data_IF_360582938124
#
_entry.id   IF_360582938124
#
_cell.length_a   1.000
_cell.length_b   1.000
_cell.length_c   1.000
_cell.angle_alpha   90.00
_cell.angle_beta   90.00
_cell.angle_gamma   90.00
#
_symmetry.space_group_name_H-M   'P 1'
#
loop_
_entity.id
_entity.type
_entity.pdbx_description
1 polymer ?
#
# COMPACT_ATOMS: atom_id res chain seq x y z
N UNK A 1 -10.50 5.27 -29.19
CA UNK A 1 -11.01 6.23 -28.35
C UNK A 1 -11.51 7.34 -28.66
N UNK A 2 -12.65 8.41 -28.30
CA UNK A 2 -13.00 9.50 -28.33
C UNK A 2 -12.07 10.10 -26.95
N UNK A 3 -11.86 11.50 -27.74
CA UNK A 3 -11.27 12.45 -25.95
C UNK A 3 -11.91 12.60 -25.42
N UNK A 4 -13.57 12.79 -25.02
CA UNK A 4 -14.07 12.54 -24.14
C UNK A 4 -14.42 11.38 -23.25
N UNK A 5 -14.27 10.16 -24.18
CA UNK A 5 -14.30 9.14 -23.51
C UNK A 5 -12.61 8.77 -22.81
N UNK A 6 -11.63 9.68 -23.75
CA UNK A 6 -10.60 9.78 -22.76
C UNK A 6 -10.54 10.49 -21.59
N UNK A 7 -10.95 11.66 -21.19
CA UNK A 7 -11.67 12.46 -19.97
C UNK A 7 -12.36 11.69 -18.80
N UNK A 8 -13.20 10.70 -19.13
CA UNK A 8 -14.40 9.84 -18.34
C UNK A 8 -13.05 8.67 -17.66
N UNK A 9 -12.20 8.30 -18.99
CA UNK A 9 -11.26 7.02 -18.53
C UNK A 9 -10.16 7.89 -17.19
N UNK A 10 -9.90 9.02 -17.91
CA UNK A 10 -8.94 9.27 -16.71
C UNK A 10 -9.54 9.59 -15.39
N UNK A 11 -10.35 10.58 -15.57
CA UNK A 11 -11.22 10.73 -14.00
C UNK A 11 -11.77 9.94 -13.37
N UNK A 12 -12.47 8.52 -14.09
CA UNK A 12 -12.66 7.18 -13.24
C UNK A 12 -11.36 6.59 -12.70
N UNK A 13 -10.26 6.59 -12.94
CA UNK A 13 -9.03 6.25 -12.48
C UNK A 13 -8.02 7.48 -11.62
N UNK A 14 -8.91 8.26 -10.83
CA UNK A 14 -8.56 9.25 -10.31
C UNK A 14 -7.40 10.45 -10.45
N UNK A 15 -7.09 9.90 -12.00
CA UNK A 15 -5.90 10.87 -12.83
C UNK A 15 -6.37 12.25 -13.04
N UNK A 16 -5.70 13.31 -12.98
CA UNK A 16 -6.33 14.36 -13.65
C UNK A 16 -5.86 14.01 -15.07
N UNK A 17 -6.46 15.31 -15.77
CA UNK A 17 -6.00 15.53 -17.51
C UNK A 17 -5.03 16.22 -17.67
N UNK A 18 -4.85 17.23 -16.68
CA UNK A 18 -3.30 18.01 -16.91
C UNK A 18 -2.35 17.32 -16.28
N UNK A 19 -2.42 16.19 -15.21
CA UNK A 19 -0.97 15.78 -14.72
C UNK A 19 -0.78 14.51 -16.34
N UNK A 20 -2.08 13.61 -17.05
CA UNK A 20 -1.68 13.38 -17.73
C UNK A 20 -1.10 13.94 -19.20
N UNK A 21 -1.62 14.84 -19.01
CA UNK A 21 -0.92 15.88 -20.21
C UNK A 21 0.59 15.89 -20.45
N UNK A 22 0.77 16.87 -18.82
CA UNK A 22 2.57 16.99 -18.37
C UNK A 22 3.21 15.88 -18.36
N UNK A 23 2.78 14.70 -18.03
CA UNK A 23 3.81 13.71 -17.76
C UNK A 23 3.89 12.94 -19.55
N UNK A 24 3.21 13.05 -20.16
CA UNK A 24 3.38 12.61 -21.80
C UNK A 24 3.67 13.79 -22.61
N UNK A 25 4.51 15.13 -22.16
CA UNK A 25 4.43 15.99 -23.02
C UNK A 25 4.06 17.27 -23.75
N UNK A 26 2.50 16.79 -23.18
CA UNK A 26 1.07 17.69 -23.83
C UNK A 26 0.45 18.85 -22.91
N UNK A 27 0.33 19.79 -23.47
CA UNK A 27 0.06 20.71 -23.29
C UNK A 27 -1.79 20.59 -23.06
N UNK A 28 -2.99 20.89 -22.09
CA UNK A 28 -4.14 20.99 -22.03
C UNK A 28 -4.73 21.54 -23.81
N UNK A 29 -4.02 22.63 -23.61
CA UNK A 29 -4.90 23.41 -25.18
C UNK A 29 -4.40 22.71 -26.00
N UNK A 30 -3.23 22.04 -26.39
CA UNK A 30 -2.71 20.98 -27.22
C UNK A 30 -3.87 20.11 -27.73
N UNK A 31 -3.78 19.46 -26.23
CA UNK A 31 -4.66 17.77 -26.00
C UNK A 31 -6.53 18.51 -27.10
N UNK A 32 -7.18 19.62 -26.41
CA UNK A 32 -7.83 20.01 -26.56
C UNK A 32 -8.21 20.25 -28.13
N UNK A 33 -7.48 21.01 -28.79
CA UNK A 33 -7.06 21.45 -29.80
C UNK A 33 -7.12 20.26 -31.12
N UNK A 34 -6.34 19.40 -30.67
CA UNK A 34 -5.82 18.20 -31.74
C UNK A 34 -6.92 17.06 -31.34
N UNK A 35 -7.89 16.81 -30.43
CA UNK A 35 -8.69 15.96 -30.28
C UNK A 35 -9.83 16.00 -29.60
N UNK A 36 -10.81 17.32 -29.45
CA UNK A 36 -12.28 17.67 -28.48
C UNK A 36 -12.93 17.09 -29.77
N UNK A 37 -12.67 17.50 -31.22
CA UNK A 37 -13.69 16.92 -32.37
C UNK A 37 -13.19 15.51 -33.16
N UNK A 38 -12.37 14.78 -32.67
CA UNK A 38 -11.76 13.61 -33.50
C UNK A 38 -11.66 12.58 -32.59
N UNK A 39 -11.40 11.71 -33.40
CA UNK A 39 -10.94 10.14 -32.66
C UNK A 39 -9.16 10.39 -32.44
N UNK A 40 -9.18 10.31 -31.15
CA UNK A 40 -7.54 10.16 -30.86
C UNK A 40 -6.81 8.64 -31.59
N UNK A 41 -5.74 9.03 -32.29
CA UNK A 41 -4.96 8.21 -33.03
C UNK A 41 -4.42 6.93 -32.18
N UNK A 42 -4.80 5.78 -33.01
CA UNK A 42 -3.83 4.41 -32.30
C UNK A 42 -2.56 4.50 -31.25
N UNK A 43 -1.74 5.48 -32.13
CA UNK A 43 -0.66 5.60 -31.01
C UNK A 43 -0.83 6.08 -30.07
N UNK A 44 -1.50 7.28 -29.97
CA UNK A 44 -2.20 8.07 -29.07
C UNK A 44 -2.80 7.31 -27.67
N UNK A 45 -3.51 6.67 -28.26
CA UNK A 45 -4.52 5.56 -27.58
C UNK A 45 -3.38 5.13 -26.58
N UNK A 46 -2.62 4.14 -27.37
CA UNK A 46 -2.17 3.02 -26.67
C UNK A 46 -1.31 3.69 -25.30
N UNK A 47 -0.54 5.10 -25.77
CA UNK A 47 0.04 5.76 -24.52
C UNK A 47 -0.83 6.24 -23.84
N UNK A 48 -1.94 6.79 -23.75
CA UNK A 48 -2.40 7.02 -22.36
C UNK A 48 -3.25 5.62 -21.92
N UNK A 49 -3.77 4.79 -22.77
CA UNK A 49 -4.09 3.72 -21.44
C UNK A 49 -2.87 3.07 -20.94
N UNK A 50 -1.45 3.40 -21.00
CA UNK A 50 -0.31 2.71 -20.98
C UNK A 50 -0.26 3.12 -19.53
N UNK A 51 -0.26 4.88 -19.55
CA UNK A 51 -0.16 5.70 -18.41
C UNK A 51 -0.80 5.60 -17.47
N UNK A 52 -2.31 5.33 -17.84
CA UNK A 52 -3.19 4.77 -17.17
C UNK A 52 -3.38 3.73 -16.26
N UNK A 53 -2.79 2.93 -16.67
CA UNK A 53 -2.32 1.38 -16.17
C UNK A 53 -1.20 1.36 -15.44
N UNK A 54 -0.02 2.04 -15.59
CA UNK A 54 0.88 2.61 -14.43
C UNK A 54 0.84 3.29 -13.30
N UNK A 55 -0.14 4.22 -13.28
CA UNK A 55 -0.39 5.17 -12.29
C UNK A 55 -1.39 3.90 -11.05
N UNK A 56 -2.29 3.14 -12.08
CA UNK A 56 -2.97 2.32 -11.16
C UNK A 56 -2.23 1.58 -10.09
N UNK A 57 -0.89 1.17 -11.04
CA UNK A 57 0.19 -0.25 -10.42
C UNK A 57 0.70 0.56 -9.42
N UNK A 58 1.04 1.95 -9.81
CA UNK A 58 2.23 2.88 -8.42
C UNK A 58 0.88 3.03 -7.35
N UNK A 59 -0.25 3.32 -7.69
CA UNK A 59 -1.26 3.51 -6.65
C UNK A 59 -1.35 1.92 -5.33
N UNK A 60 -1.09 1.13 -6.44
CA UNK A 60 -1.40 -0.20 -5.61
C UNK A 60 -0.33 -0.49 -4.68
N UNK A 61 0.99 -0.07 -5.14
CA UNK A 61 2.50 -0.23 -4.51
C UNK A 61 2.75 0.04 -3.45
N UNK A 62 1.82 1.88 -3.44
CA UNK A 62 1.99 2.37 -2.54
C UNK A 62 1.27 2.15 -1.37
N UNK A 63 -0.10 1.47 -1.66
CA UNK A 63 -0.91 0.52 -0.64
C UNK A 63 -0.25 -0.73 0.18
N UNK A 64 0.28 -1.25 -0.74
CA UNK A 64 1.35 -2.62 -0.42
C UNK A 64 2.34 -1.71 0.19
N UNK A 65 2.94 -1.04 0.01
CA UNK A 65 4.07 -0.58 0.97
C UNK A 65 3.59 0.11 2.51
N UNK A 66 2.40 0.47 2.50
CA UNK A 66 1.83 0.84 3.82
C UNK A 66 1.20 -0.32 4.60
N UNK A 67 0.91 -1.66 3.76
CA UNK A 67 0.42 -2.58 4.57
C UNK A 67 2.08 -3.13 5.28
N UNK A 68 2.68 -3.48 4.19
CA UNK A 68 4.18 -3.83 4.68
C UNK A 68 4.84 -3.47 6.14
N UNK A 69 4.40 -1.87 6.15
CA UNK A 69 5.28 -1.37 6.86
C UNK A 69 4.13 -1.59 8.26
N UNK A 70 3.18 -1.45 8.30
CA UNK A 70 1.84 -2.11 9.65
C UNK A 70 2.39 -3.55 10.19
N UNK A 71 2.49 -4.05 9.35
CA UNK A 71 2.69 -5.95 9.43
C UNK A 71 4.26 -5.38 9.76
N UNK A 72 5.46 -5.00 9.84
CA UNK A 72 6.61 -4.73 9.82
C UNK A 72 6.58 -4.06 11.52
N UNK A 73 5.72 -3.21 11.68
CA UNK A 73 5.36 -2.61 13.26
C UNK A 73 4.88 -3.64 14.11
N UNK A 74 3.55 -3.81 13.79
CA UNK A 74 3.07 -5.47 14.46
C UNK A 74 4.08 -6.11 14.93
N UNK A 75 4.62 -7.35 13.88
CA UNK A 75 5.60 -7.75 14.72
C UNK A 75 6.70 -7.33 15.96
N UNK A 76 7.21 -6.34 15.15
CA UNK A 76 8.68 -5.66 16.15
C UNK A 76 7.56 -5.38 17.84
N UNK A 77 6.31 -4.85 17.58
CA UNK A 77 5.68 -4.87 18.68
C UNK A 77 5.42 -6.37 19.60
N UNK A 78 4.69 -7.18 18.81
CA UNK A 78 4.68 -8.74 19.39
C UNK A 78 6.25 -9.07 19.89
N UNK A 79 7.41 -9.38 19.26
CA UNK A 79 8.42 -9.52 19.72
C UNK A 79 9.11 -8.91 20.66
N UNK A 80 8.61 -7.58 21.46
CA UNK A 80 9.19 -6.71 22.28
C UNK A 80 8.22 -7.46 23.35
N UNK A 81 6.97 -7.10 23.16
CA UNK A 81 5.98 -8.13 24.16
C UNK A 81 6.39 -9.49 24.24
N UNK A 82 6.77 -10.68 23.65
CA UNK A 82 7.67 -11.75 24.40
C UNK A 82 9.20 -11.55 24.74
N UNK A 83 9.57 -10.75 24.55
CA UNK A 83 11.06 -10.38 25.12
C UNK A 83 10.47 -10.20 26.84
N UNK A 84 9.76 -8.82 27.00
CA UNK A 84 9.33 -8.41 28.09
C UNK A 84 8.56 -9.67 28.80
N UNK A 85 7.96 -10.47 28.38
CA UNK A 85 7.21 -12.01 29.32
C UNK A 85 8.46 -12.27 29.75
N UNK A 86 8.84 -13.20 28.32
CA UNK A 86 10.10 -13.90 28.99
C UNK A 86 10.67 -12.96 30.16
N UNK A 87 11.25 -11.95 29.97
CA UNK A 87 11.83 -11.23 31.44
C UNK A 87 11.37 -11.04 32.44
N UNK A 88 9.67 -10.43 32.59
CA UNK A 88 8.74 -11.12 33.32
C UNK A 88 9.20 -12.72 34.46
N UNK A 89 9.53 -13.37 33.01
CA UNK A 89 9.00 -14.63 33.90
C UNK A 89 10.16 -15.22 34.33
N UNK A 90 11.12 -15.09 33.92
CA UNK A 90 12.78 -14.86 34.42
C UNK A 90 12.68 -14.21 35.80
N UNK A 91 12.42 -13.51 35.96
CA UNK A 91 12.16 -12.88 37.27
C UNK A 91 11.35 -13.33 38.43
N UNK A 92 10.42 -13.81 37.57
CA UNK A 92 9.38 -14.39 38.29
C UNK A 92 10.31 -15.89 39.18
N UNK A 93 10.84 -16.59 38.37
CA UNK A 93 11.74 -17.54 38.66
C UNK A 93 12.63 -17.72 39.50
N UNK A 94 13.00 -16.58 39.39
CA UNK A 94 14.57 -16.41 40.36
C UNK A 94 13.94 -15.77 42.06
N UNK A 95 12.67 -14.96 41.80
CA UNK A 95 12.27 -14.67 42.88
C UNK A 95 11.67 -15.99 43.95
N UNK A 96 11.27 -16.95 43.02
CA UNK A 96 10.18 -18.23 43.55
C UNK A 96 11.77 -18.92 43.80
N UNK A 97 12.24 -19.04 43.27
CA UNK A 97 13.58 -20.49 42.95
C UNK A 97 12.66 -21.43 42.28
N UNK A 98 11.79 -21.15 41.56
CA UNK A 98 11.72 -22.10 40.57
C UNK A 98 12.06 -21.87 39.43
N UNK A 99 11.92 -22.70 38.44
CA UNK A 99 12.86 -23.21 37.19
C UNK A 99 11.49 -22.70 36.20
N UNK A 100 11.88 -22.10 35.08
CA UNK A 100 11.18 -21.67 33.88
C UNK A 100 9.62 -22.64 33.29
N UNK A 101 10.03 -23.94 33.35
CA UNK A 101 9.56 -24.62 32.68
C UNK A 101 8.30 -24.78 33.79
N UNK A 102 8.56 -25.20 34.96
CA UNK A 102 7.43 -24.85 36.52
C UNK A 102 6.76 -23.95 36.54
N UNK A 103 7.61 -22.61 36.31
CA UNK A 103 6.86 -21.61 36.14
C UNK A 103 5.72 -21.44 35.00
N UNK A 104 5.96 -21.80 33.70
CA UNK A 104 4.71 -21.65 32.64
C UNK A 104 4.31 -22.84 32.94
N UNK A 105 4.16 -24.04 33.50
CA UNK A 105 3.12 -24.75 33.83
C UNK A 105 2.25 -24.48 34.93
N UNK A 106 2.59 -23.47 35.55
CA UNK A 106 2.09 -22.88 36.85
C UNK A 106 0.61 -22.14 35.88
N UNK A 107 1.60 -21.10 35.09
CA UNK A 107 0.42 -20.35 34.07
C UNK A 107 -0.39 -21.34 33.62
N UNK A 108 -0.17 -21.83 33.34
CA UNK A 108 -1.53 -22.68 32.30
C UNK A 108 -2.47 -23.09 33.63
N UNK A 109 -1.87 -24.14 34.38
CA UNK A 109 -2.36 -24.64 35.41
C UNK A 109 -4.08 -23.32 36.31
N UNK A 110 -3.35 -22.34 36.41
CA UNK A 110 -4.05 -21.64 36.93
C UNK A 110 -5.29 -20.99 36.21
N UNK A 111 -5.04 -21.02 34.57
CA UNK A 111 -5.58 -20.23 33.76
C UNK A 111 -6.75 -21.43 32.61
N UNK A 112 -7.24 -22.54 33.68
CA UNK A 112 -8.01 -23.55 33.33
C UNK A 112 -9.53 -23.58 34.32
#
# INVERSE_FOLDING_TARGET
MTYTQLKELVSKNDIKLEELAKDLGYTISGMNSNWSNKKISKKAEKSFLLYIKAKKLEKKNHELEKLINQKKESIKLSNSLSTKALQIAQKKCSNNNINLEEYLSSLVMVNI
#
